data_IF_267140030545
#
_entry.id   IF_267140030545
#
_cell.length_a   1.000
_cell.length_b   1.000
_cell.length_c   1.000
_cell.angle_alpha   90.00
_cell.angle_beta   90.00
_cell.angle_gamma   90.00
#
_symmetry.space_group_name_H-M   'P 1'
#
loop_
_entity.id
_entity.type
_entity.pdbx_description
1 polymer ?
#
# COMPACT_ATOMS: atom_id res chain seq x y z
N UNK A 1 18.56 -50.96 4.39
CA UNK A 1 16.86 -51.57 4.39
C UNK A 1 15.84 -50.75 3.55
N UNK A 2 15.20 -51.55 2.90
CA UNK A 2 14.33 -51.67 1.52
C UNK A 2 13.16 -51.44 2.35
N UNK A 3 12.09 -50.55 1.94
CA UNK A 3 10.91 -50.12 2.17
C UNK A 3 10.05 -49.61 0.92
N UNK A 4 9.31 -50.78 0.59
CA UNK A 4 8.17 -51.09 -0.52
C UNK A 4 7.24 -50.36 -0.81
N UNK A 5 6.69 -49.95 -1.90
CA UNK A 5 5.78 -49.32 -2.44
C UNK A 5 4.62 -50.56 -2.69
N UNK A 6 3.19 -50.03 -1.84
CA UNK A 6 2.29 -50.40 -2.08
C UNK A 6 0.91 -49.19 -2.76
N UNK A 7 1.02 -49.83 -4.17
CA UNK A 7 -0.72 -49.41 -4.75
C UNK A 7 -1.76 -50.05 -4.48
N UNK A 8 -2.64 -49.62 -4.24
CA UNK A 8 -4.03 -50.18 -4.06
C UNK A 8 -4.94 -49.17 -5.42
N UNK A 9 -5.18 -49.52 -6.31
CA UNK A 9 -6.09 -49.74 -7.48
C UNK A 9 -7.46 -50.32 -6.61
N UNK A 10 -8.93 -49.35 -7.06
CA UNK A 10 -9.87 -50.15 -6.58
C UNK A 10 -10.56 -50.01 -7.57
N UNK A 11 -10.70 -50.67 -8.41
CA UNK A 11 -11.90 -51.76 -9.41
C UNK A 11 -13.42 -50.88 -8.92
N UNK A 12 -13.74 -49.95 -9.87
CA UNK A 12 -15.14 -49.80 -10.14
C UNK A 12 -15.81 -50.80 -10.88
N UNK A 13 -16.97 -51.73 -10.20
CA UNK A 13 -17.72 -52.48 -11.28
C UNK A 13 -19.38 -51.83 -11.48
N UNK A 14 -19.49 -51.52 -12.22
CA UNK A 14 -20.99 -51.25 -13.03
C UNK A 14 -22.29 -52.55 -12.28
N UNK A 15 -23.26 -51.21 -11.91
CA UNK A 15 -24.47 -51.81 -11.53
C UNK A 15 -25.53 -51.30 -12.68
N UNK A 16 -25.54 -52.32 -13.54
CA UNK A 16 -26.76 -51.26 -14.57
C UNK A 16 -28.14 -51.47 -14.00
N UNK A 17 -29.16 -50.55 -13.98
CA UNK A 17 -30.70 -50.14 -13.86
C UNK A 17 -31.20 -50.29 -14.93
N UNK A 18 -32.16 -51.27 -15.44
CA UNK A 18 -33.03 -51.63 -16.33
C UNK A 18 -34.08 -50.92 -15.50
N UNK A 19 -34.08 -49.40 -16.70
CA UNK A 19 -35.69 -48.98 -16.31
C UNK A 19 -36.32 -49.12 -17.40
N UNK A 20 -37.27 -50.22 -17.84
CA UNK A 20 -38.68 -50.09 -18.88
C UNK A 20 -39.18 -48.64 -18.58
N UNK A 21 -39.17 -47.95 -20.17
CA UNK A 21 -39.68 -46.90 -20.72
C UNK A 21 -41.56 -47.43 -21.35
N UNK A 22 -42.70 -46.90 -20.63
CA UNK A 22 -43.91 -46.98 -21.02
C UNK A 22 -44.08 -46.14 -22.06
N UNK A 23 -44.23 -46.47 -23.29
CA UNK A 23 -44.49 -45.56 -24.76
C UNK A 23 -45.79 -45.04 -24.56
N UNK A 24 -46.91 -43.76 -23.48
CA UNK A 24 -47.47 -43.53 -24.01
C UNK A 24 -47.56 -42.57 -25.07
N UNK A 25 -47.96 -43.05 -26.25
CA UNK A 25 -48.44 -42.21 -27.78
C UNK A 25 -49.58 -41.29 -27.30
N UNK A 26 -49.16 -39.82 -26.15
CA UNK A 26 -50.16 -39.03 -26.92
C UNK A 26 -50.11 -37.80 -27.79
N UNK A 27 -51.40 -38.25 -28.70
CA UNK A 27 -51.64 -37.44 -29.95
C UNK A 27 -51.54 -35.81 -29.25
N UNK A 28 -50.70 -34.99 -29.08
CA UNK A 28 -50.80 -33.80 -28.93
C UNK A 28 -50.64 -33.29 -30.31
N UNK A 29 -52.05 -32.48 -30.58
CA UNK A 29 -52.44 -31.55 -31.67
C UNK A 29 -51.61 -30.46 -31.77
N UNK A 30 -50.34 -30.15 -32.06
CA UNK A 30 -49.49 -28.66 -32.19
C UNK A 30 -50.85 -27.39 -32.43
N UNK A 31 -51.31 -27.26 -31.27
CA UNK A 31 -51.81 -25.64 -31.44
C UNK A 31 -50.68 -24.58 -31.97
N UNK A 32 -50.04 -23.97 -32.40
CA UNK A 32 -49.73 -23.27 -32.92
C UNK A 32 -50.32 -21.86 -32.17
N UNK A 33 -49.56 -21.31 -31.36
CA UNK A 33 -49.85 -19.97 -30.70
C UNK A 33 -49.78 -18.76 -31.90
N UNK A 34 -50.90 -18.41 -31.88
CA UNK A 34 -51.31 -17.69 -32.95
C UNK A 34 -50.99 -16.16 -32.20
N UNK A 35 -49.11 -15.66 -32.54
CA UNK A 35 -48.79 -14.39 -31.74
C UNK A 35 -49.74 -13.30 -31.65
N UNK A 36 -50.23 -12.89 -30.70
CA UNK A 36 -50.42 -11.77 -30.33
C UNK A 36 -49.20 -11.18 -30.12
N UNK A 37 -48.94 -10.48 -31.82
CA UNK A 37 -48.16 -8.91 -31.31
C UNK A 37 -48.89 -8.28 -30.67
N UNK A 38 -48.64 -8.14 -29.38
CA UNK A 38 -49.02 -7.39 -28.37
C UNK A 38 -48.24 -6.04 -28.89
N UNK A 39 -49.11 -4.64 -29.28
CA UNK A 39 -48.27 -3.56 -29.57
C UNK A 39 -47.64 -2.79 -28.24
N UNK A 40 -46.10 -2.41 -28.92
CA UNK A 40 -45.91 -1.73 -27.57
C UNK A 40 -46.63 -1.13 -26.64
N UNK A 41 -46.52 -1.25 -25.29
CA UNK A 41 -47.08 -0.48 -24.42
C UNK A 41 -46.12 0.51 -23.64
N UNK A 42 -45.91 1.83 -23.86
CA UNK A 42 -45.08 2.67 -23.01
C UNK A 42 -45.90 3.12 -21.67
N UNK A 43 -45.83 3.15 -20.51
CA UNK A 43 -46.75 3.94 -19.55
C UNK A 43 -45.40 4.19 -18.58
N UNK A 44 -45.93 5.67 -17.98
CA UNK A 44 -44.96 6.01 -17.50
C UNK A 44 -45.45 5.74 -16.06
N UNK A 45 -44.19 5.17 -14.79
CA UNK A 45 -44.01 4.20 -13.62
C UNK A 45 -43.64 5.39 -13.00
N UNK A 46 -43.81 4.77 -11.70
CA UNK A 46 -42.96 5.53 -10.33
C UNK A 46 -42.17 4.03 -10.09
N UNK A 47 -41.09 4.42 -9.57
CA UNK A 47 -40.13 2.87 -9.99
C UNK A 47 -39.52 2.83 -8.53
N UNK A 48 -39.26 1.98 -8.18
CA UNK A 48 -38.66 1.75 -6.50
C UNK A 48 -38.08 0.09 -6.84
N UNK A 49 -36.49 0.53 -6.97
CA UNK A 49 -35.53 -0.54 -7.36
C UNK A 49 -35.05 -0.91 -5.43
N UNK A 50 -34.99 -1.86 -5.03
CA UNK A 50 -34.34 -2.86 -3.84
C UNK A 50 -34.84 -1.59 -2.63
N UNK A 51 -36.25 -1.51 -2.73
CA UNK A 51 -36.44 -0.99 -1.85
C UNK A 51 -36.33 0.96 -1.39
N UNK A 52 -35.33 1.01 -2.99
CA UNK A 52 -35.40 2.59 -3.04
C UNK A 52 -36.04 3.14 -4.03
N UNK A 53 -36.72 4.27 -3.59
CA UNK A 53 -37.95 5.28 -4.86
C UNK A 53 -36.64 6.20 -5.77
N UNK A 54 -37.11 5.67 -6.70
CA UNK A 54 -36.14 5.77 -7.99
C UNK A 54 -37.13 7.53 -9.27
N UNK A 55 -38.05 7.62 -8.68
CA UNK A 55 -38.74 8.44 -9.46
C UNK A 55 -39.58 8.05 -11.16
N UNK A 56 -39.94 8.70 -11.43
CA UNK A 56 -41.00 8.53 -12.41
C UNK A 56 -40.16 8.18 -14.08
N UNK A 57 -40.07 6.99 -14.33
CA UNK A 57 -39.52 6.75 -15.73
C UNK A 57 -40.78 5.97 -17.00
N UNK A 58 -40.48 6.33 -17.93
CA UNK A 58 -41.47 5.39 -18.91
C UNK A 58 -40.58 4.34 -19.01
N UNK A 59 -41.70 2.83 -18.96
CA UNK A 59 -41.17 1.76 -18.96
C UNK A 59 -42.15 1.39 -20.19
N UNK A 60 -41.13 0.57 -21.10
CA UNK A 60 -41.77 -0.20 -22.02
C UNK A 60 -42.20 -1.59 -22.04
N UNK A 61 -43.50 -2.07 -22.12
CA UNK A 61 -43.56 -3.73 -22.56
C UNK A 61 -43.63 -3.78 -23.80
N UNK A 62 -42.73 -4.87 -23.88
CA UNK A 62 -42.78 -5.55 -25.15
C UNK A 62 -42.50 -7.18 -24.98
N UNK A 63 -43.39 -7.85 -25.78
CA UNK A 63 -43.77 -9.32 -25.48
C UNK A 63 -43.45 -10.06 -24.44
N UNK A 64 -44.43 -9.04 -22.89
CA UNK A 64 -44.86 -9.96 -21.86
C UNK A 64 -43.08 -9.11 -20.91
N UNK A 65 -42.08 -8.75 -21.78
CA UNK A 65 -40.72 -8.27 -20.64
C UNK A 65 -40.59 -6.68 -20.91
N UNK A 66 -40.22 -6.28 -19.90
CA UNK A 66 -40.34 -5.08 -19.44
C UNK A 66 -38.87 -4.03 -19.46
N UNK A 67 -39.07 -2.97 -20.26
CA UNK A 67 -37.67 -2.42 -20.58
C UNK A 67 -38.04 -0.66 -20.37
N UNK A 68 -36.59 -0.69 -20.12
CA UNK A 68 -36.19 0.87 -19.68
C UNK A 68 -35.18 1.85 -20.57
N UNK A 69 -35.36 3.26 -20.15
CA UNK A 69 -34.34 3.96 -21.05
C UNK A 69 -33.35 3.58 -20.35
N UNK A 70 -31.91 4.00 -21.03
CA UNK A 70 -30.51 4.06 -20.72
C UNK A 70 -29.94 5.01 -19.36
N UNK A 71 -31.09 5.95 -19.18
CA UNK A 71 -31.09 7.08 -17.92
C UNK A 71 -31.22 6.73 -16.65
N UNK A 72 -32.37 5.35 -17.07
CA UNK A 72 -32.85 4.70 -15.82
C UNK A 72 -32.32 4.19 -15.01
N UNK A 73 -31.04 3.12 -16.03
CA UNK A 73 -29.87 2.10 -15.59
C UNK A 73 -28.38 3.34 -14.88
N UNK A 74 -28.57 4.27 -15.77
CA UNK A 74 -27.50 5.23 -15.13
C UNK A 74 -27.86 5.79 -13.46
N UNK A 75 -28.80 6.36 -13.67
CA UNK A 75 -29.24 6.30 -11.86
C UNK A 75 -29.80 5.13 -11.25
N UNK A 76 -30.24 4.20 -11.17
CA UNK A 76 -30.17 2.96 -10.69
C UNK A 76 -28.69 2.71 -10.45
N UNK A 77 -27.77 3.17 -11.16
CA UNK A 77 -26.89 2.83 -10.84
C UNK A 77 -25.93 0.82 -11.33
N UNK A 78 -26.83 0.69 -12.16
CA UNK A 78 -26.81 -0.69 -13.14
C UNK A 78 -26.02 -0.40 -14.39
N UNK A 79 -24.43 -0.86 -14.28
CA UNK A 79 -24.06 -0.90 -15.58
C UNK A 79 -24.49 -1.52 -16.62
N UNK A 80 -24.80 -1.15 -17.74
CA UNK A 80 -25.83 -1.47 -18.73
C UNK A 80 -24.89 -2.71 -19.61
N UNK A 81 -24.30 -3.81 -20.09
CA UNK A 81 -23.79 -5.08 -21.04
C UNK A 81 -24.06 -4.01 -21.88
N UNK A 82 -23.52 -3.62 -23.01
CA UNK A 82 -23.75 -3.46 -24.67
C UNK A 82 -24.36 -4.74 -25.38
N UNK A 83 -24.57 -6.06 -24.69
CA UNK A 83 -24.65 -7.14 -25.35
C UNK A 83 -26.50 -7.42 -24.67
N UNK A 84 -26.87 -6.33 -23.85
CA UNK A 84 -28.07 -7.00 -23.56
C UNK A 84 -29.43 -5.82 -24.59
N UNK A 85 -30.20 -7.12 -24.76
CA UNK A 85 -31.55 -7.03 -25.71
C UNK A 85 -32.58 -5.82 -25.13
N UNK A 86 -32.41 -4.41 -26.50
CA UNK A 86 -32.92 -3.63 -26.64
C UNK A 86 -33.96 -3.34 -27.24
N UNK A 87 -35.42 -2.58 -27.24
CA UNK A 87 -35.94 -2.13 -28.16
C UNK A 87 -36.12 -0.69 -28.89
N UNK A 88 -36.36 -0.16 -29.88
CA UNK A 88 -36.41 1.08 -30.21
C UNK A 88 -37.26 1.19 -29.75
N UNK A 89 -37.92 2.59 -29.33
CA UNK A 89 -39.91 2.88 -29.19
C UNK A 89 -39.45 3.98 -29.51
N UNK A 90 -40.00 5.00 -30.28
CA UNK A 90 -40.35 6.36 -30.88
C UNK A 90 -38.59 7.24 -31.04
N UNK A 91 -37.60 6.07 -31.45
CA UNK A 91 -36.55 6.69 -31.77
C UNK A 91 -35.71 6.82 -30.70
N UNK A 92 -35.92 6.52 -29.70
CA UNK A 92 -34.77 6.01 -28.20
C UNK A 92 -34.92 4.18 -27.92
N UNK A 93 -33.75 3.91 -27.71
CA UNK A 93 -33.75 2.88 -27.30
C UNK A 93 -34.25 2.27 -25.59
N UNK A 94 -34.46 1.41 -25.23
CA UNK A 94 -35.33 1.04 -24.56
C UNK A 94 -34.43 -0.73 -24.01
N UNK A 95 -33.91 -0.62 -23.00
CA UNK A 95 -32.98 -2.01 -22.37
C UNK A 95 -33.31 -2.82 -21.28
N UNK A 96 -33.74 -4.42 -21.57
CA UNK A 96 -34.15 -5.11 -21.07
C UNK A 96 -34.08 -5.25 -19.22
N UNK A 97 -34.66 -5.09 -18.54
CA UNK A 97 -34.53 -5.17 -17.24
C UNK A 97 -34.20 -6.86 -17.07
N UNK A 98 -34.98 -7.76 -17.21
CA UNK A 98 -34.71 -9.16 -17.53
C UNK A 98 -33.20 -9.59 -17.48
N UNK A 99 -32.18 -8.81 -18.17
CA UNK A 99 -31.25 -9.39 -18.66
C UNK A 99 -29.84 -9.19 -17.13
N UNK A 100 -30.85 -8.25 -16.31
CA UNK A 100 -30.00 -7.84 -14.95
C UNK A 100 -30.10 -9.05 -14.41
N UNK A 101 -28.67 -9.36 -13.72
CA UNK A 101 -28.99 -10.41 -12.72
C UNK A 101 -29.87 -10.73 -11.41
N UNK A 102 -30.61 -11.43 -10.84
CA UNK A 102 -31.53 -11.36 -10.25
C UNK A 102 -32.84 -10.91 -10.44
N UNK A 103 -33.12 -10.40 -11.59
CA UNK A 103 -34.65 -9.51 -11.55
C UNK A 103 -35.45 -10.22 -11.35
N UNK A 104 -36.29 -9.25 -10.73
CA UNK A 104 -38.01 -9.95 -10.59
C UNK A 104 -38.61 -8.06 -10.19
N UNK A 105 -40.28 -8.62 -10.77
CA UNK A 105 -40.59 -7.44 -10.48
C UNK A 105 -41.99 -7.20 -10.32
N UNK A 106 -42.42 -6.75 -9.48
CA UNK A 106 -44.02 -6.43 -9.09
C UNK A 106 -44.95 -5.52 -10.12
N UNK A 107 -45.58 -5.53 -10.88
CA UNK A 107 -45.96 -4.20 -11.50
C UNK A 107 -47.43 -4.00 -11.26
N UNK A 108 -47.77 -2.99 -11.04
CA UNK A 108 -49.46 -2.38 -10.35
C UNK A 108 -49.77 -1.39 -11.21
N UNK A 109 -50.55 -1.63 -12.14
CA UNK A 109 -51.28 -0.62 -13.24
C UNK A 109 -51.94 0.40 -12.32
N UNK A 110 -52.71 -0.01 -12.05
CA UNK A 110 -53.87 0.71 -11.01
C UNK A 110 -52.73 1.75 -10.19
N UNK A 111 -52.02 1.68 -9.74
CA UNK A 111 -51.56 2.75 -9.32
C UNK A 111 -50.00 3.50 -10.12
N UNK A 112 -49.45 3.05 -11.10
CA UNK A 112 -48.56 3.37 -11.82
C UNK A 112 -47.51 3.27 -11.21
N UNK A 113 -47.30 1.98 -10.42
CA UNK A 113 -46.00 1.66 -9.59
C UNK A 113 -45.42 0.07 -9.88
N UNK A 114 -44.06 0.36 -10.06
CA UNK A 114 -43.02 -0.92 -10.90
C UNK A 114 -42.15 -1.18 -9.23
N UNK A 115 -42.46 -1.94 -8.67
CA UNK A 115 -41.05 -2.82 -7.92
C UNK A 115 -40.31 -3.74 -8.53
N UNK A 116 -39.11 -3.11 -8.29
CA UNK A 116 -37.75 -4.01 -9.30
C UNK A 116 -36.54 -4.32 -7.92
N UNK A 117 -36.44 -5.69 -8.26
CA UNK A 117 -35.34 -6.21 -7.56
C UNK A 117 -34.58 -6.75 -8.35
N UNK A 118 -33.27 -6.57 -7.83
CA UNK A 118 -31.77 -6.79 -8.64
C UNK A 118 -30.76 -7.35 -7.83
N UNK A 119 -30.22 -8.46 -8.38
CA UNK A 119 -28.75 -9.00 -7.46
C UNK A 119 -27.99 -7.74 -7.00
N UNK A 120 -27.70 -7.52 -5.76
CA UNK A 120 -27.07 -6.37 -4.83
C UNK A 120 -25.74 -6.97 -5.95
N UNK A 121 -25.20 -7.68 -6.70
CA UNK A 121 -23.63 -7.39 -7.16
C UNK A 121 -23.98 -7.02 -8.74
N UNK A 122 -25.26 -6.99 -9.07
CA UNK A 122 -25.75 -6.28 -10.37
C UNK A 122 -25.62 -4.63 -10.50
N UNK A 123 -25.20 -3.94 -9.17
CA UNK A 123 -24.72 -2.54 -8.99
C UNK A 123 -23.37 -2.13 -9.19
N UNK A 124 -22.96 -1.23 -9.50
CA UNK A 124 -22.12 -0.57 -9.31
C UNK A 124 -20.93 -0.56 -8.03
N UNK A 125 -20.23 -0.94 -7.69
CA UNK A 125 -19.27 -0.64 -6.87
C UNK A 125 -19.24 0.77 -5.83
N UNK A 126 -19.26 0.91 -4.84
CA UNK A 126 -19.14 1.98 -4.46
C UNK A 126 -17.94 2.29 -3.69
N UNK A 127 -17.11 3.23 -4.00
CA UNK A 127 -15.93 3.52 -3.13
C UNK A 127 -16.27 4.21 -1.95
N UNK A 128 -15.38 3.73 -1.14
CA UNK A 128 -15.79 4.87 0.55
C UNK A 128 -14.33 5.13 0.53
N UNK A 129 -13.78 6.29 0.95
CA UNK A 129 -12.71 6.98 1.00
C UNK A 129 -12.64 8.33 0.99
N UNK A 130 -11.69 9.10 1.34
CA UNK A 130 -11.07 10.40 0.53
C UNK A 130 -10.75 10.35 -1.00
N UNK A 131 -11.19 10.38 -1.89
CA UNK A 131 -10.63 10.47 -3.02
C UNK A 131 -9.30 11.75 -3.19
N UNK A 132 -8.29 10.62 -3.85
CA UNK A 132 -7.10 11.44 -3.37
C UNK A 132 -6.61 12.48 -4.89
N UNK A 133 -7.59 12.62 -5.96
CA UNK A 133 -7.98 14.10 -6.72
C UNK A 133 -8.03 15.04 -5.94
N UNK A 134 -8.55 14.80 -4.82
CA UNK A 134 -9.19 16.19 -4.13
C UNK A 134 -7.61 17.22 -3.27
N UNK A 135 -6.79 16.73 -3.58
CA UNK A 135 -4.69 17.58 -3.30
C UNK A 135 -5.06 18.40 -4.39
N UNK A 136 -4.88 19.49 -4.01
CA UNK A 136 -4.06 20.46 -4.76
C UNK A 136 -3.15 20.07 -5.61
N UNK A 137 -3.24 20.34 -7.21
CA UNK A 137 -2.35 19.98 -7.92
C UNK A 137 -1.14 20.62 -7.40
N UNK A 138 -0.04 19.95 -7.25
CA UNK A 138 1.27 20.97 -7.52
C UNK A 138 1.58 21.87 -7.57
N UNK A 139 1.71 23.05 -7.41
CA UNK A 139 2.04 24.55 -8.40
C UNK A 139 3.47 24.20 -8.53
N UNK A 140 4.03 25.56 -10.06
CA UNK A 140 5.26 25.84 -9.92
C UNK A 140 5.78 26.33 -8.74
N UNK A 141 6.94 26.20 -8.57
CA UNK A 141 7.61 26.65 -7.62
C UNK A 141 8.31 27.47 -7.85
N UNK A 142 8.07 29.06 -7.02
CA UNK A 142 8.66 30.63 -7.20
C UNK A 142 9.87 30.05 -7.17
N UNK A 143 10.96 30.97 -7.33
CA UNK A 143 12.02 31.43 -7.05
C UNK A 143 12.35 32.10 -5.72
N UNK A 144 13.06 31.28 -4.44
CA UNK A 144 13.03 32.01 -3.63
C UNK A 144 14.17 31.17 -2.60
N UNK A 145 14.51 32.53 -1.86
CA UNK A 145 15.85 31.95 -0.94
C UNK A 145 15.75 32.26 0.44
N UNK A 146 15.89 30.84 0.95
CA UNK A 146 15.38 30.80 2.41
C UNK A 146 17.12 30.47 3.40
N UNK A 147 16.98 31.05 4.43
CA UNK A 147 18.07 30.66 5.60
C UNK A 147 17.28 30.44 6.85
N UNK A 148 17.59 29.26 7.46
CA UNK A 148 17.13 28.31 8.43
C UNK A 148 18.49 28.40 9.59
N UNK A 149 18.45 28.80 10.28
CA UNK A 149 19.67 28.65 11.48
C UNK A 149 18.74 28.20 13.09
N UNK A 150 19.82 27.41 13.65
CA UNK A 150 19.83 27.23 14.96
C UNK A 150 20.78 27.77 15.93
N UNK A 151 20.92 28.11 16.74
CA UNK A 151 21.81 28.91 17.71
C UNK A 151 21.79 28.76 19.48
N UNK A 152 22.56 28.02 19.56
CA UNK A 152 22.80 27.49 21.25
C UNK A 152 23.87 28.08 22.12
N UNK A 153 23.53 28.91 22.69
CA UNK A 153 24.91 29.39 23.52
C UNK A 153 24.47 28.87 25.10
N UNK A 154 25.85 28.20 25.43
CA UNK A 154 26.00 27.61 26.58
C UNK A 154 27.25 28.59 27.58
N UNK A 155 26.71 28.79 28.85
CA UNK A 155 27.77 28.90 29.76
C UNK A 155 27.74 28.40 31.20
N UNK A 156 28.78 27.74 31.37
CA UNK A 156 29.25 27.16 32.34
C UNK A 156 30.03 27.83 33.57
N UNK A 157 30.04 27.81 34.59
CA UNK A 157 30.74 28.80 35.50
C UNK A 157 30.66 27.84 36.86
N UNK A 158 31.99 27.45 36.74
CA UNK A 158 32.02 26.48 37.62
C UNK A 158 32.93 26.72 38.95
N UNK A 159 33.21 27.73 39.84
CA UNK A 159 33.52 28.30 40.88
C UNK A 159 35.19 28.84 40.66
N UNK A 160 35.93 27.84 41.00
CA UNK A 160 37.14 28.25 41.25
C UNK A 160 37.97 28.25 39.74
N UNK A 161 37.17 27.83 38.98
CA UNK A 161 37.68 27.53 37.31
C UNK A 161 36.96 28.53 36.39
N UNK A 162 38.16 28.85 35.43
CA UNK A 162 37.79 29.68 34.73
C UNK A 162 36.15 29.44 33.66
N UNK A 163 35.53 30.28 33.98
CA UNK A 163 33.98 30.31 32.63
C UNK A 163 33.84 30.07 31.48
N UNK A 164 34.04 29.59 31.26
CA UNK A 164 33.11 28.20 29.91
C UNK A 164 32.34 29.23 28.90
N UNK A 165 32.36 29.96 27.85
CA UNK A 165 31.04 29.88 27.10
C UNK A 165 31.56 29.39 25.83
N UNK A 166 30.46 28.85 24.94
CA UNK A 166 30.52 28.28 23.97
C UNK A 166 29.01 28.84 23.17
N UNK A 167 29.27 28.87 21.96
CA UNK A 167 28.43 29.19 20.86
C UNK A 167 28.20 27.96 19.72
N UNK A 168 27.20 27.59 19.87
CA UNK A 168 27.21 26.97 18.88
C UNK A 168 25.85 27.01 17.47
N UNK A 169 26.33 26.82 16.57
CA UNK A 169 25.22 27.35 15.11
C UNK A 169 25.44 26.33 14.12
N UNK A 170 24.07 25.73 13.75
CA UNK A 170 23.86 25.02 12.60
C UNK A 170 23.43 25.96 11.45
N UNK A 171 23.26 26.03 10.40
CA UNK A 171 22.75 27.32 9.86
C UNK A 171 22.90 26.20 8.25
N UNK A 172 21.75 26.59 7.44
CA UNK A 172 21.39 25.98 6.29
C UNK A 172 20.73 27.41 5.06
N UNK A 173 21.58 27.43 3.85
CA UNK A 173 21.20 28.24 2.95
C UNK A 173 20.44 27.51 1.59
N UNK A 174 18.98 27.99 1.57
CA UNK A 174 18.57 27.26 0.26
C UNK A 174 18.12 28.36 -0.82
N UNK A 175 18.21 27.74 -2.48
CA UNK A 175 17.95 28.59 -3.32
C UNK A 175 16.40 27.61 -4.19
N UNK A 176 15.41 27.99 -4.05
CA UNK A 176 14.45 27.11 -4.93
C UNK A 176 14.01 27.85 -5.98
N UNK A 177 13.83 27.18 -7.40
CA UNK A 177 13.48 27.34 -8.57
C UNK A 177 12.48 26.15 -9.29
N UNK A 178 12.05 26.79 -10.18
CA UNK A 178 11.27 26.00 -11.39
C UNK A 178 12.75 24.24 -11.24
N UNK A 179 14.06 24.91 -11.96
CA UNK A 179 15.01 23.88 -12.34
C UNK A 179 14.92 22.71 -10.80
N UNK A 180 14.67 23.17 -9.94
CA UNK A 180 14.95 22.71 -8.51
C UNK A 180 15.34 23.38 -6.93
N UNK A 181 15.81 22.81 -6.01
CA UNK A 181 16.08 23.07 -4.65
C UNK A 181 17.90 23.08 -4.62
N UNK A 182 18.60 23.70 -3.87
CA UNK A 182 20.19 24.12 -3.77
C UNK A 182 19.88 24.30 -2.68
N UNK A 183 20.32 23.29 -1.42
CA UNK A 183 20.69 23.79 -0.17
C UNK A 183 22.20 23.31 0.49
N UNK A 184 22.49 24.11 0.98
CA UNK A 184 23.66 24.39 1.96
C UNK A 184 23.81 24.07 3.31
N UNK A 185 24.28 23.43 3.93
CA UNK A 185 24.10 23.36 5.40
C UNK A 185 25.35 23.13 6.29
N UNK A 186 25.84 24.31 7.03
CA UNK A 186 27.33 24.34 8.15
C UNK A 186 27.19 24.14 9.44
N UNK A 187 27.98 23.61 10.02
CA UNK A 187 28.10 23.69 11.48
C UNK A 187 29.24 24.54 12.54
N UNK A 188 28.81 25.44 13.21
CA UNK A 188 29.74 26.01 13.60
C UNK A 188 30.01 25.37 14.97
N UNK A 189 31.02 25.36 15.94
CA UNK A 189 31.25 24.66 17.23
C UNK A 189 32.30 25.36 17.91
N UNK A 190 32.02 25.98 18.98
CA UNK A 190 32.87 26.80 20.05
C UNK A 190 33.79 28.19 19.37
N UNK A 191 32.26 28.47 18.94
CA UNK A 191 32.33 29.87 18.02
C UNK A 191 32.85 31.19 19.15
N UNK A 192 32.73 31.32 20.19
CA UNK A 192 33.06 31.84 21.67
C UNK A 192 33.55 31.21 22.55
N UNK A 193 34.47 30.33 22.19
CA UNK A 193 35.79 29.72 23.46
C UNK A 193 36.39 30.82 23.65
N UNK A 194 36.34 31.14 25.01
CA UNK A 194 37.49 31.93 25.13
C UNK A 194 38.42 31.24 26.37
N UNK A 195 37.95 29.65 26.73
CA UNK A 195 39.23 29.26 27.38
C UNK A 195 40.50 29.62 27.20
N UNK A 196 41.68 30.37 27.61
CA UNK A 196 43.38 30.42 27.28
C UNK A 196 44.03 28.94 27.72
N UNK A 197 43.29 27.94 27.59
CA UNK A 197 43.84 26.69 27.35
C UNK A 197 43.52 25.76 26.74
N UNK A 198 42.40 26.09 25.60
CA UNK A 198 42.73 25.75 24.10
C UNK A 198 42.54 24.27 23.97
N UNK A 199 41.47 23.25 24.70
CA UNK A 199 41.06 22.31 24.48
C UNK A 199 40.00 21.72 23.49
N UNK A 200 39.44 23.18 22.72
CA UNK A 200 38.19 22.15 22.14
C UNK A 200 38.49 23.64 21.10
N UNK A 201 39.31 23.19 19.56
CA UNK A 201 39.59 24.30 18.57
C UNK A 201 37.92 24.64 18.06
N UNK A 202 37.94 25.96 17.72
CA UNK A 202 36.64 27.04 16.73
C UNK A 202 36.74 26.05 15.59
N UNK A 203 35.82 25.24 15.02
CA UNK A 203 35.47 24.83 13.92
C UNK A 203 34.42 25.20 13.11
N UNK A 204 34.35 25.51 11.95
CA UNK A 204 33.77 26.11 10.88
C UNK A 204 33.36 24.59 9.44
N UNK A 205 32.83 23.80 10.09
CA UNK A 205 32.20 22.57 9.02
C UNK A 205 31.41 22.44 7.99
N UNK A 206 31.10 22.69 6.76
CA UNK A 206 30.31 21.93 6.02
C UNK A 206 29.21 21.01 5.61
N UNK A 207 28.09 20.52 6.03
CA UNK A 207 27.90 19.59 6.11
C UNK A 207 27.26 19.08 5.09
N UNK A 208 26.54 19.48 4.17
CA UNK A 208 26.19 19.14 2.99
C UNK A 208 25.70 19.94 1.95
N UNK A 209 26.16 19.91 1.14
CA UNK A 209 25.58 20.74 -0.34
C UNK A 209 25.14 20.04 -1.26
N UNK A 210 23.72 20.18 -1.40
CA UNK A 210 22.62 19.09 -2.57
C UNK A 210 21.89 20.37 -3.50
N UNK A 211 21.84 19.33 -4.57
CA UNK A 211 20.76 19.76 -5.54
C UNK A 211 19.77 18.55 -5.88
N UNK A 212 18.65 19.33 -5.10
CA UNK A 212 17.43 18.08 -5.37
C UNK A 212 16.40 18.46 -7.15
N UNK A 213 15.86 17.90 -7.55
CA UNK A 213 15.12 17.59 -8.66
C UNK A 213 14.06 16.73 -8.36
N UNK A 214 12.38 17.11 -8.49
CA UNK A 214 11.99 16.57 -8.27
C UNK A 214 10.73 16.07 -9.93
N UNK A 215 10.26 14.68 -9.85
CA UNK A 215 9.39 14.44 -10.97
C UNK A 215 8.47 14.03 -10.86
N UNK A 216 7.24 14.90 -10.20
CA UNK A 216 6.29 14.47 -9.54
C UNK A 216 5.22 13.95 -9.88
N UNK A 217 4.86 13.53 -11.20
CA UNK A 217 4.20 13.07 -12.44
C UNK A 217 4.59 11.65 -12.17
N UNK A 218 6.21 11.17 -12.25
CA UNK A 218 6.55 9.97 -11.91
C UNK A 218 7.33 9.64 -10.81
N UNK A 219 6.78 10.21 -9.88
CA UNK A 219 7.25 9.98 -8.03
C UNK A 219 8.57 9.23 -8.62
N UNK A 220 9.54 10.02 -9.17
CA UNK A 220 11.07 10.55 -8.57
C UNK A 220 11.82 11.50 -8.60
N UNK A 221 13.22 11.35 -7.99
CA UNK A 221 13.97 12.13 -7.45
C UNK A 221 15.30 12.22 -7.99
N UNK A 222 16.01 13.23 -8.58
CA UNK A 222 17.48 13.49 -9.01
C UNK A 222 18.14 14.17 -8.06
N UNK A 223 18.55 13.62 -6.84
CA UNK A 223 20.12 14.58 -5.87
C UNK A 223 21.50 14.19 -6.80
N UNK A 224 22.34 15.75 -6.68
CA UNK A 224 23.41 15.95 -7.42
C UNK A 224 23.94 16.61 -5.89
N UNK A 225 24.92 16.07 -5.51
CA UNK A 225 25.99 16.39 -4.19
C UNK A 225 26.15 15.75 -3.12
N UNK A 226 25.91 15.72 -1.84
CA UNK A 226 26.09 15.33 -0.24
C UNK A 226 24.67 14.67 -0.25
N UNK A 227 24.55 13.31 0.09
CA UNK A 227 23.28 12.60 -0.04
C UNK A 227 23.85 11.46 0.79
N UNK A 228 23.13 10.11 1.43
CA UNK A 228 22.70 8.78 2.12
C UNK A 228 22.25 8.43 0.88
N UNK A 229 22.76 6.71 0.73
CA UNK A 229 22.00 5.95 -0.15
C UNK A 229 20.65 5.30 0.58
N UNK A 230 19.86 4.90 -0.44
CA UNK A 230 18.89 4.34 -0.03
C UNK A 230 19.39 2.98 1.03
N UNK A 231 18.47 2.67 2.09
CA UNK A 231 18.78 1.40 2.82
C UNK A 231 18.20 0.26 2.49
N UNK A 232 19.27 -0.81 2.62
CA UNK A 232 18.14 -2.64 1.89
C UNK A 232 18.08 -3.18 3.45
N UNK A 233 17.66 -4.34 3.03
CA UNK A 233 17.52 -5.36 4.26
C UNK A 233 18.55 -5.32 4.74
N UNK A 234 19.38 -5.98 4.41
CA UNK A 234 21.00 -6.32 5.37
C UNK A 234 22.12 -4.83 5.59
N UNK A 235 21.70 -4.10 4.45
CA UNK A 235 22.89 -3.24 4.51
C UNK A 235 22.65 -1.87 5.12
N UNK A 236 23.48 -0.91 5.77
CA UNK A 236 23.44 -0.18 6.55
C UNK A 236 24.03 1.80 5.39
N UNK A 237 22.52 2.44 5.41
CA UNK A 237 22.76 3.52 4.64
C UNK A 237 24.47 3.98 4.82
N UNK A 238 25.32 4.61 3.86
CA UNK A 238 26.56 5.65 3.86
C UNK A 238 26.02 6.85 3.40
N UNK A 239 26.88 7.94 3.94
CA UNK A 239 26.90 9.59 3.28
C UNK A 239 27.55 9.28 2.20
N UNK A 240 27.45 10.23 0.81
CA UNK A 240 28.44 10.17 0.08
C UNK A 240 27.78 11.62 -1.04
N UNK A 241 29.07 11.76 -1.74
CA UNK A 241 28.72 12.86 -2.51
C UNK A 241 28.92 12.70 -3.74
N UNK A 242 27.85 12.83 -4.55
CA UNK A 242 27.64 12.39 -5.91
C UNK A 242 25.94 12.33 -6.41
N UNK A 243 25.78 11.22 -7.00
CA UNK A 243 24.10 11.46 -8.04
C UNK A 243 23.76 9.93 -7.42
N UNK A 244 22.54 10.34 -7.19
CA UNK A 244 21.20 9.58 -6.93
C UNK A 244 20.16 9.52 -7.64
N UNK A 245 19.46 8.77 -7.54
CA UNK A 245 18.19 8.52 -8.69
C UNK A 245 17.31 7.80 -8.05
N UNK A 246 15.99 7.90 -8.35
CA UNK A 246 14.93 6.90 -7.76
C UNK A 246 13.61 7.20 -7.53
N UNK A 247 12.84 6.00 -7.40
CA UNK A 247 11.95 6.60 -6.56
C UNK A 247 11.51 7.53 -5.45
N UNK A 248 10.41 8.12 -5.63
CA UNK A 248 9.75 8.70 -4.44
C UNK A 248 8.28 8.98 -4.41
N UNK A 249 8.15 8.45 -3.24
CA UNK A 249 6.52 8.47 -3.36
C UNK A 249 6.29 9.55 -2.45
N UNK A 250 6.74 10.09 -1.82
CA UNK A 250 6.82 11.04 -0.95
C UNK A 250 5.82 12.61 -1.86
N UNK A 251 6.07 12.45 -3.22
CA UNK A 251 6.25 13.51 -3.81
C UNK A 251 4.22 13.16 -4.28
N UNK A 252 3.19 12.62 -4.20
CA UNK A 252 2.51 12.20 -4.44
C UNK A 252 1.82 11.94 -2.91
N UNK A 253 1.16 13.20 -1.66
CA UNK A 253 0.50 12.97 -0.91
C UNK A 253 -0.39 12.12 -0.57
N UNK A 254 -0.63 11.04 0.14
CA UNK A 254 -0.99 10.11 0.74
C UNK A 254 -1.66 8.49 -0.40
N UNK A 255 0.12 8.81 -1.29
CA UNK A 255 0.41 7.19 -2.34
C UNK A 255 0.48 6.40 -0.93
N UNK A 256 -0.13 5.02 -1.37
CA UNK A 256 -0.19 3.73 -0.47
C UNK A 256 1.14 3.34 -0.63
N UNK A 257 2.25 3.00 -0.12
CA UNK A 257 3.31 2.46 -0.42
C UNK A 257 3.30 1.33 0.51
N UNK A 258 2.46 0.65 1.07
CA UNK A 258 1.95 -0.83 1.70
C UNK A 258 1.09 -1.06 1.72
N UNK A 259 0.94 -2.68 1.61
CA UNK A 259 -0.10 -3.41 1.16
C UNK A 259 -1.47 -2.77 2.23
N UNK A 260 -2.57 -2.99 1.73
CA UNK A 260 -3.38 -2.73 2.25
C UNK A 260 -4.39 -3.76 2.43
N UNK A 261 -5.20 -4.26 3.56
CA UNK A 261 -6.30 -5.24 3.37
C UNK A 261 -7.46 -4.39 2.70
N UNK A 262 -8.24 -4.97 1.51
CA UNK A 262 -9.32 -4.92 0.89
C UNK A 262 -10.83 -5.09 2.06
N UNK A 263 -10.95 -3.73 2.39
CA UNK A 263 -12.17 -3.91 3.23
C UNK A 263 -13.67 -3.48 2.49
N UNK A 264 -14.49 -4.30 2.31
CA UNK A 264 -15.79 -4.73 1.48
C UNK A 264 -16.72 -5.44 1.68
N UNK A 265 -17.47 -5.44 1.14
CA UNK A 265 -19.06 -6.25 1.20
C UNK A 265 -20.14 -5.87 0.33
N UNK A 266 -20.82 -6.91 0.69
CA UNK A 266 -22.24 -6.08 -0.52
C UNK A 266 -23.72 -5.76 0.32
N UNK A 267 -24.20 -5.08 0.21
CA UNK A 267 -25.18 -4.38 0.82
C UNK A 267 -26.32 -4.41 -0.20
N UNK A 268 -27.13 -5.43 0.56
CA UNK A 268 -28.76 -5.69 -0.18
C UNK A 268 -29.79 -4.99 -0.26
N UNK A 269 -29.69 -3.96 0.97
CA UNK A 269 -30.23 -2.46 1.03
C UNK A 269 -29.57 -1.09 1.66
N UNK A 270 -29.69 -0.29 1.25
CA UNK A 270 -29.15 1.09 1.65
C UNK A 270 -28.81 0.71 3.09
N UNK A 271 -27.47 0.83 3.35
CA UNK A 271 -27.05 0.92 4.77
C UNK A 271 -26.08 1.80 5.57
N UNK A 272 -26.15 1.79 6.54
CA UNK A 272 -24.62 2.21 7.52
C UNK A 272 -23.55 1.50 7.61
N UNK A 273 -22.28 1.82 7.32
CA UNK A 273 -21.13 0.95 7.54
C UNK A 273 -20.48 1.76 8.54
N UNK A 274 -19.97 1.15 9.60
CA UNK A 274 -19.20 1.52 10.97
C UNK A 274 -17.69 0.40 10.51
N UNK A 275 -16.48 1.39 10.43
CA UNK A 275 -15.31 0.97 10.71
C UNK A 275 -14.96 1.06 12.12
N UNK A 276 -14.56 -0.26 12.76
CA UNK A 276 -13.80 -0.11 13.73
C UNK A 276 -12.15 -0.91 13.58
N UNK A 277 -11.26 -0.44 14.17
CA UNK A 277 -9.86 -1.12 13.99
C UNK A 277 -9.87 -1.02 15.38
N UNK A 278 -9.26 -2.28 15.69
CA UNK A 278 -8.67 -2.60 17.08
C UNK A 278 -10.13 -2.50 18.45
N UNK A 279 -11.15 -2.28 18.18
CA UNK A 279 -12.52 -2.25 18.70
C UNK A 279 -12.71 -0.85 18.58
N UNK A 280 -12.06 0.69 18.12
CA UNK A 280 -12.44 1.66 18.19
C UNK A 280 -13.06 2.28 16.90
N UNK A 281 -14.25 3.12 16.83
CA UNK A 281 -14.44 3.28 15.52
C UNK A 281 -13.78 4.44 15.22
N UNK A 282 -13.57 4.19 13.95
CA UNK A 282 -12.90 4.90 12.69
C UNK A 282 -13.47 5.93 12.08
N UNK A 283 -14.65 5.05 11.61
CA UNK A 283 -15.25 5.82 10.48
C UNK A 283 -16.99 5.10 10.56
N UNK A 284 -17.70 5.90 9.90
CA UNK A 284 -19.24 5.73 9.76
C UNK A 284 -19.24 6.38 8.30
N UNK A 285 -19.98 5.25 6.65
CA UNK A 285 -20.57 5.98 6.21
C UNK A 285 -21.82 5.37 5.68
N UNK A 286 -22.68 6.26 4.90
CA UNK A 286 -23.80 5.87 4.29
C UNK A 286 -22.98 4.72 2.82
N UNK A 287 -24.03 3.74 2.43
CA UNK A 287 -23.80 3.12 1.44
C UNK A 287 -25.08 2.82 0.68
N UNK A 288 -25.39 2.64 -0.90
CA UNK A 288 -26.66 2.33 -1.34
C UNK A 288 -26.41 0.98 -1.38
N UNK A 289 -27.91 0.07 -2.43
CA UNK A 289 -27.66 -1.27 -2.88
C UNK A 289 -26.40 -1.03 -3.51
N UNK A 290 -25.60 -2.35 -3.38
CA UNK A 290 -24.67 -3.06 -4.16
C UNK A 290 -23.68 -3.34 -3.44
N UNK A 291 -22.33 -3.35 -4.17
CA UNK A 291 -21.18 -4.00 -3.67
C UNK A 291 -20.41 -2.56 -2.97
N UNK A 292 -19.34 -2.77 -2.33
CA UNK A 292 -18.78 -1.54 -1.74
C UNK A 292 -17.46 -1.77 -0.99
N UNK A 293 -16.16 -1.11 -1.45
CA UNK A 293 -15.17 -1.21 -1.08
C UNK A 293 -14.58 0.32 0.42
N UNK A 294 -13.85 0.12 0.94
CA UNK A 294 -13.62 1.28 2.11
C UNK A 294 -11.92 1.44 1.20
N UNK A 295 -11.73 2.48 1.03
CA UNK A 295 -10.41 2.67 0.42
C UNK A 295 -10.02 3.87 1.85
N UNK A 296 -9.49 3.51 2.64
CA UNK A 296 -9.16 4.30 3.38
C UNK A 296 -7.38 3.62 4.27
N UNK A 297 -6.60 4.07 3.44
CA UNK A 297 -5.03 3.78 3.91
C UNK A 297 -4.51 4.33 5.28
N UNK A 298 -5.00 5.20 5.33
CA UNK A 298 -4.19 6.17 6.79
C UNK A 298 -4.90 5.65 8.33
N UNK A 299 -5.69 4.94 8.18
CA UNK A 299 -6.53 4.02 9.35
C UNK A 299 -6.18 2.82 9.80
N UNK A 300 -5.39 2.39 8.62
CA UNK A 300 -4.93 1.08 9.05
C UNK A 300 -3.30 0.82 9.13
N UNK A 301 -2.60 0.59 10.30
CA UNK A 301 -1.07 0.91 10.23
C UNK A 301 -0.96 0.02 10.90
N UNK A 302 0.25 -0.90 11.08
CA UNK A 302 1.01 -1.74 11.61
C UNK A 302 0.13 -3.07 11.51
N UNK A 303 -0.37 -4.03 13.08
CA UNK A 303 -1.39 -5.24 12.50
C UNK A 303 -2.11 -5.19 13.55
N UNK A 304 -3.42 -5.62 13.02
CA UNK A 304 -4.71 -5.50 13.89
C UNK A 304 -5.54 -6.17 12.74
N UNK A 305 -7.06 -5.88 13.69
CA UNK A 305 -8.44 -6.57 13.47
C UNK A 305 -8.92 -5.09 12.37
N UNK A 306 -9.59 -5.24 11.69
CA UNK A 306 -10.34 -4.42 11.00
C UNK A 306 -12.15 -4.84 10.94
N UNK A 307 -12.44 -4.47 11.63
CA UNK A 307 -14.34 -4.60 11.72
C UNK A 307 -15.06 -3.96 11.17
N UNK A 308 -16.02 -4.22 10.11
CA UNK A 308 -16.87 -3.41 9.50
C UNK A 308 -18.37 -4.31 10.14
N UNK A 309 -19.34 -3.23 10.75
CA UNK A 309 -20.42 -3.63 11.02
C UNK A 309 -21.34 -2.36 10.08
N UNK A 310 -22.23 -3.88 9.02
CA UNK A 310 -22.70 -3.24 7.95
C UNK A 310 -24.46 -3.47 8.68
N UNK A 311 -25.07 -1.96 9.41
CA UNK A 311 -26.38 -2.20 9.40
C UNK A 311 -27.33 -1.76 8.31
N UNK A 312 -28.14 -2.38 7.87
CA UNK A 312 -29.65 -1.98 7.16
C UNK A 312 -30.49 -0.64 7.83
N UNK A 313 -31.34 -0.60 6.41
CA UNK A 313 -32.78 -0.25 7.13
C UNK A 313 -33.57 -0.69 7.94
N UNK A 314 -33.83 -1.87 8.20
CA UNK A 314 -34.29 -2.39 9.12
C UNK A 314 -33.40 -2.28 10.35
N UNK A 315 -32.39 -2.80 10.56
CA UNK A 315 -31.75 -2.58 11.88
C UNK A 315 -30.77 -3.28 11.99
N UNK A 316 -31.42 -4.52 11.12
CA UNK A 316 -30.34 -6.00 11.04
C UNK A 316 -28.78 -5.84 10.79
N UNK A 317 -27.80 -6.32 11.71
CA UNK A 317 -26.49 -6.03 11.45
C UNK A 317 -25.55 -7.62 10.75
N UNK A 318 -24.49 -6.85 9.76
CA UNK A 318 -24.02 -7.92 9.28
C UNK A 318 -22.00 -7.51 9.97
N UNK A 319 -21.53 -8.47 10.16
CA UNK A 319 -20.20 -8.02 10.87
C UNK A 319 -19.29 -8.41 10.38
N UNK A 320 -18.40 -7.97 9.66
CA UNK A 320 -16.99 -8.47 8.62
C UNK A 320 -15.79 -8.33 9.53
N UNK A 321 -15.79 -9.52 9.79
CA UNK A 321 -13.83 -9.37 10.30
C UNK A 321 -12.53 -9.42 9.85
N UNK A 322 -11.49 -9.13 9.93
CA UNK A 322 -10.64 -9.23 9.16
C UNK A 322 -9.39 -8.72 9.68
N UNK A 323 -8.32 -9.57 9.97
CA UNK A 323 -6.86 -9.54 10.34
C UNK A 323 -6.22 -8.70 9.38
N UNK A 324 -5.17 -8.22 9.27
CA UNK A 324 -4.16 -7.29 8.78
C UNK A 324 -2.82 -6.94 9.41
N UNK A 325 -1.90 -6.92 8.30
CA UNK A 325 -0.61 -6.60 8.65
C UNK A 325 -0.14 -5.61 7.93
N UNK A 326 -0.12 -4.59 8.03
CA UNK A 326 0.33 -3.21 7.13
C UNK A 326 1.83 -2.78 7.70
N UNK A 327 2.68 -3.28 6.69
CA UNK A 327 4.02 -2.91 7.20
C UNK A 327 5.07 -2.52 5.83
N UNK A 328 5.74 -1.20 6.63
CA UNK A 328 6.70 -0.31 5.38
C UNK A 328 7.53 -1.70 4.72
N UNK A 329 7.84 -2.87 5.20
CA UNK A 329 8.90 -4.03 4.34
C UNK A 329 7.87 -4.08 3.26
N UNK A 330 6.67 -4.27 3.02
CA UNK A 330 6.17 -5.02 1.98
C UNK A 330 5.59 -3.70 1.06
N UNK A 331 5.35 -3.87 -0.22
CA UNK A 331 4.88 -3.14 -1.38
C UNK A 331 3.64 -3.89 -1.85
N UNK A 332 3.31 -2.83 -2.66
CA UNK A 332 1.67 -3.23 -2.89
C UNK A 332 2.20 -4.14 -4.00
N UNK A 333 0.77 -5.12 -4.54
CA UNK A 333 1.26 -5.80 -5.86
C UNK A 333 1.51 -4.60 -7.17
N UNK A 334 2.43 -5.31 -7.46
CA UNK A 334 2.73 -4.33 -8.73
C UNK A 334 3.67 -3.28 -8.72
N UNK A 335 3.90 -2.80 -7.32
CA UNK A 335 4.57 -1.54 -6.92
C UNK A 335 6.54 -1.82 -6.95
N UNK A 336 7.08 -1.22 -7.61
CA UNK A 336 8.84 -0.97 -8.17
C UNK A 336 9.39 0.49 -7.09
N UNK A 337 9.38 -0.29 -5.85
CA UNK A 337 11.07 0.84 -5.77
C UNK A 337 12.24 0.99 -5.59
N UNK A 338 12.95 1.79 -6.16
CA UNK A 338 14.05 1.94 -6.98
C UNK A 338 14.86 2.65 -6.26
N UNK A 339 16.23 2.79 -6.45
CA UNK A 339 17.07 3.50 -6.66
C UNK A 339 19.01 3.07 -7.16
N UNK A 340 19.27 3.97 -8.04
CA UNK A 340 20.67 4.01 -8.54
C UNK A 340 21.39 5.41 -8.15
N UNK A 341 22.62 4.47 -7.67
CA UNK A 341 23.47 5.89 -6.90
C UNK A 341 24.76 5.28 -7.48
N UNK A 342 26.08 6.71 -7.47
CA UNK A 342 27.21 6.34 -7.94
C UNK A 342 27.60 7.83 -7.40
N UNK A 343 29.04 7.88 -6.61
CA UNK A 343 29.74 8.81 -5.99
C UNK A 343 31.06 8.57 -5.09
N UNK A 344 31.58 9.37 -4.50
CA UNK A 344 32.33 9.10 -3.53
C UNK A 344 31.93 8.69 -1.79
N UNK A 345 32.35 7.88 -1.53
CA UNK A 345 32.22 8.14 0.15
C UNK A 345 32.48 9.11 1.21
N UNK A 346 31.46 10.15 1.58
CA UNK A 346 31.47 10.90 2.50
C UNK A 346 32.31 10.06 3.92
N UNK A 347 33.40 10.79 3.72
CA UNK A 347 34.13 10.68 5.77
C UNK A 347 34.35 11.78 6.31
N UNK A 348 34.04 11.32 7.92
CA UNK A 348 34.12 12.49 8.93
C UNK A 348 33.35 14.04 8.41
N UNK A 349 31.91 13.14 8.43
CA UNK A 349 30.81 14.11 8.70
C UNK A 349 30.26 14.74 9.65
N UNK A 350 30.60 16.18 9.75
CA UNK A 350 30.37 17.27 10.85
C UNK A 350 31.89 17.41 11.35
N UNK A 351 33.18 16.73 11.07
CA UNK A 351 34.27 16.97 11.05
C UNK A 351 35.50 17.89 10.44
N UNK A 352 34.92 17.28 9.05
CA UNK A 352 35.83 18.33 8.16
C UNK A 352 35.05 18.34 6.99
N UNK A 353 35.17 19.33 6.12
CA UNK A 353 33.94 19.63 5.37
C UNK A 353 34.00 19.30 3.91
N UNK A 354 34.91 18.43 3.10
CA UNK A 354 35.23 17.96 2.25
C UNK A 354 36.30 16.65 2.17
N UNK A 355 35.64 15.88 3.13
CA UNK A 355 36.87 14.49 3.43
C UNK A 355 35.99 13.23 2.31
N UNK A 356 36.54 13.10 1.60
CA UNK A 356 35.98 11.84 0.65
C UNK A 356 36.69 10.68 0.29
N UNK A 357 36.28 9.53 0.57
CA UNK A 357 37.23 8.41 0.19
C UNK A 357 36.75 7.63 -1.04
N UNK A 358 36.31 6.11 -1.21
CA UNK A 358 36.62 5.85 -2.57
C UNK A 358 35.20 5.65 -3.51
N UNK A 359 35.70 5.59 -4.54
CA UNK A 359 34.13 5.78 -5.29
C UNK A 359 33.69 4.56 -5.55
N UNK A 360 31.95 4.66 -6.01
CA UNK A 360 31.57 3.22 -5.66
C UNK A 360 30.24 3.67 -6.47
N UNK A 361 28.92 2.32 -6.96
CA UNK A 361 28.60 2.73 -7.54
C UNK A 361 26.96 1.74 -6.81
N UNK A 362 25.86 1.63 -7.09
CA UNK A 362 25.12 0.87 -6.00
C UNK A 362 23.40 1.07 -6.57
N UNK A 363 22.69 -0.27 -6.76
CA UNK A 363 21.42 -0.34 -7.57
C UNK A 363 20.87 -1.05 -6.14
N UNK A 364 19.80 -0.30 -5.97
CA UNK A 364 18.59 -1.55 -4.97
C UNK A 364 17.17 -1.49 -5.94
N UNK A 365 16.29 -2.36 -5.64
CA UNK A 365 15.03 -2.61 -6.48
C UNK A 365 14.46 -3.51 -5.22
N UNK A 366 13.12 -3.41 -5.17
CA UNK A 366 12.72 -3.74 -4.35
C UNK A 366 11.16 -3.93 -5.38
N UNK A 367 10.59 -5.33 -5.39
CA UNK A 367 8.76 -5.51 -6.21
C UNK A 367 7.78 -6.01 -5.38
N UNK A 368 6.66 -5.61 -5.63
CA UNK A 368 5.76 -6.34 -4.80
C UNK A 368 4.61 -6.67 -5.92
N UNK A 369 5.39 -8.54 -5.51
CA UNK A 369 4.57 -9.25 -6.18
C UNK A 369 3.08 -9.88 -6.09
N UNK A 370 2.76 -9.34 -4.85
CA UNK A 370 1.26 -9.66 -4.44
C UNK A 370 1.42 -8.83 -2.79
N UNK A 371 0.10 -8.50 -2.87
CA UNK A 371 -0.02 -7.99 -0.79
C UNK A 371 0.30 -8.98 -0.42
N UNK A 372 1.15 -9.63 -0.36
CA UNK A 372 1.61 -10.30 0.96
C UNK A 372 3.02 -10.89 0.83
N UNK A 373 3.82 -10.41 -0.17
CA UNK A 373 5.57 -10.62 -0.70
C UNK A 373 5.97 -9.98 -1.66
N UNK A 374 7.07 -9.34 -1.19
CA UNK A 374 8.05 -8.44 -1.66
C UNK A 374 9.46 -9.17 -1.59
N UNK A 375 10.02 -9.01 -3.07
CA UNK A 375 11.43 -9.04 -3.25
C UNK A 375 12.49 -8.04 -3.55
N UNK A 376 13.61 -7.74 -2.38
CA UNK A 376 14.35 -6.84 -2.86
C UNK A 376 15.78 -7.44 -3.29
N UNK A 377 16.91 -6.72 -4.72
CA UNK A 377 17.88 -7.22 -5.06
C UNK A 377 18.19 -5.64 -4.64
N UNK A 378 19.82 -6.15 -4.24
CA UNK A 378 20.92 -5.51 -4.25
C UNK A 378 22.25 -5.65 -4.80
N UNK A 379 22.22 -4.69 -5.66
CA UNK A 379 24.09 -4.50 -5.78
C UNK A 379 24.69 -3.12 -5.99
N UNK A 380 25.93 -3.62 -5.58
CA UNK A 380 26.90 -2.36 -5.01
C UNK A 380 28.22 -2.88 -5.76
N UNK A 381 29.36 -1.72 -5.61
CA UNK A 381 30.99 -2.20 -6.01
C UNK A 381 31.34 -1.00 -5.51
N UNK A 382 32.97 -0.99 -5.30
CA UNK A 382 33.89 -0.46 -5.55
C UNK A 382 34.68 -0.51 -5.89
N UNK A 383 36.25 0.06 -6.59
CA UNK A 383 37.38 -1.02 -7.39
C UNK A 383 37.71 -2.09 -7.08
N UNK A 384 37.89 -2.16 -5.17
CA UNK A 384 38.20 -3.60 -5.04
C UNK A 384 37.42 -4.43 -4.16
N UNK A 385 35.68 -4.43 -4.45
CA UNK A 385 34.94 -5.23 -4.19
C UNK A 385 33.69 -5.04 -4.42
N UNK A 386 32.64 -6.15 -4.57
CA UNK A 386 31.49 -6.20 -5.11
C UNK A 386 30.82 -7.28 -4.21
N UNK A 387 29.30 -6.78 -4.50
CA UNK A 387 28.16 -7.74 -3.16
C UNK A 387 26.87 -7.32 -4.43
N UNK A 388 26.48 -8.67 -4.17
CA UNK A 388 25.06 -8.92 -4.55
C UNK A 388 24.37 -9.43 -3.39
N UNK A 389 23.43 -9.01 -3.88
CA UNK A 389 21.83 -9.24 -2.32
C UNK A 389 20.74 -9.46 -2.90
N UNK A 390 20.19 -10.68 -2.18
CA UNK A 390 18.78 -10.85 -2.70
C UNK A 390 17.81 -10.91 -1.25
N UNK A 391 17.03 -10.49 -0.99
CA UNK A 391 15.85 -10.25 0.13
C UNK A 391 14.57 -10.47 0.21
N UNK A 392 13.81 -10.84 0.85
CA UNK A 392 12.38 -11.42 0.52
C UNK A 392 11.71 -10.93 1.89
N UNK A 393 10.42 -10.72 1.87
CA UNK A 393 9.26 -10.75 2.95
C UNK A 393 8.12 -11.09 2.50
N UNK A 394 7.79 -11.61 3.22
CA UNK A 394 6.28 -12.40 3.16
C UNK A 394 5.83 -12.65 4.52
N UNK A 395 4.42 -11.73 4.26
CA UNK A 395 3.32 -12.39 5.07
C UNK A 395 2.98 -14.07 5.25
N UNK A 396 3.61 -14.50 6.55
CA UNK A 396 3.15 -15.74 6.98
C UNK A 396 1.90 -16.17 7.32
N UNK A 397 1.71 -15.67 8.70
CA UNK A 397 -0.18 -15.77 8.62
C UNK A 397 -0.26 -14.58 9.03
N UNK A 398 -2.08 -14.02 8.77
CA UNK A 398 -2.53 -12.90 9.13
C UNK A 398 -2.04 -11.46 10.29
N UNK A 399 -1.31 -12.41 11.02
CA UNK A 399 -0.24 -11.14 12.04
C UNK A 399 1.08 -11.56 12.21
N UNK A 400 1.80 -12.39 11.48
CA UNK A 400 3.00 -12.58 11.26
C UNK A 400 3.74 -12.26 9.67
N UNK A 401 4.64 -11.46 9.99
CA UNK A 401 5.67 -11.40 8.78
C UNK A 401 6.93 -12.27 9.42
N UNK A 402 7.20 -12.71 7.48
CA UNK A 402 8.65 -13.52 7.73
C UNK A 402 9.49 -12.55 6.77
N UNK A 403 10.64 -11.92 7.39
CA UNK A 403 12.25 -11.75 6.35
C UNK A 403 13.17 -12.66 5.78
N UNK A 404 13.59 -12.93 5.11
CA UNK A 404 14.70 -13.17 4.76
C UNK A 404 15.88 -12.90 3.59
N UNK A 405 17.35 -12.23 4.18
CA UNK A 405 18.22 -12.43 3.30
C UNK A 405 19.80 -12.67 3.35
N UNK A 406 20.21 -12.69 1.61
CA UNK A 406 21.21 -13.56 1.99
C UNK A 406 22.02 -12.26 1.03
N UNK A 407 23.53 -11.99 1.01
CA UNK A 407 24.29 -11.27 0.59
C UNK A 407 25.12 -11.73 0.29
N UNK A 408 26.11 -11.53 -0.47
CA UNK A 408 27.69 -12.44 -0.88
C UNK A 408 28.27 -11.02 -1.42
N UNK A 409 29.32 -10.94 -0.73
CA UNK A 409 30.69 -10.28 -1.30
C UNK A 409 31.75 -10.60 -1.09
N UNK A 410 32.40 -10.10 -2.20
CA UNK A 410 33.89 -10.52 -2.79
C UNK A 410 35.17 -9.06 -2.63
N UNK A 411 35.49 -9.46 -1.59
CA UNK A 411 36.89 -8.12 -1.81
C UNK A 411 38.18 -8.70 -2.47
N UNK A 412 38.89 -8.09 -3.08
CA UNK A 412 39.89 -8.66 -3.72
C UNK A 412 41.08 -8.67 -2.97
N UNK A 413 41.12 -8.47 -1.83
CA UNK A 413 42.44 -8.69 -1.05
C UNK A 413 42.26 -10.12 -0.31
N UNK A 414 40.66 -10.13 0.26
CA UNK A 414 40.00 -10.63 1.67
C UNK A 414 39.07 -12.07 0.93
N UNK A 415 38.79 -11.93 -0.31
CA UNK A 415 37.91 -13.22 -0.93
C UNK A 415 36.43 -13.13 -0.51
N UNK A 416 35.70 -14.33 -0.69
CA UNK A 416 34.32 -14.33 -1.12
C UNK A 416 33.98 -14.19 0.50
N UNK A 417 32.91 -13.67 0.83
CA UNK A 417 32.40 -13.71 1.64
C UNK A 417 30.29 -13.65 2.09
N UNK A 418 29.64 -14.07 3.45
CA UNK A 418 28.35 -14.02 2.86
C UNK A 418 27.83 -13.19 4.24
N UNK A 419 27.03 -12.41 4.14
CA UNK A 419 25.84 -12.06 5.51
C UNK A 419 24.37 -12.78 5.31
N UNK A 420 24.05 -13.17 5.99
CA UNK A 420 22.11 -13.55 6.00
C UNK A 420 21.65 -12.81 7.30
N UNK A 421 20.59 -12.85 6.81
CA UNK A 421 19.09 -12.12 7.91
C UNK A 421 18.47 -12.97 7.86
N UNK A 422 17.70 -13.46 9.20
CA UNK A 422 16.58 -13.95 9.39
C UNK A 422 15.85 -13.19 10.21
N UNK A 423 13.89 -12.99 9.81
CA UNK A 423 13.44 -12.02 10.80
C UNK A 423 11.92 -13.11 10.88
N UNK A 424 11.29 -12.34 12.21
CA UNK A 424 9.85 -12.93 11.91
C UNK A 424 9.33 -11.73 13.22
N UNK A 425 8.42 -11.01 12.13
CA UNK A 425 7.63 -9.87 13.18
C UNK A 425 6.38 -10.78 13.16
N UNK A 426 5.73 -9.89 14.65
CA UNK A 426 4.03 -10.30 14.54
C UNK A 426 3.41 -8.87 15.37
N UNK A 427 2.45 -8.72 14.75
CA UNK A 427 1.75 -7.34 15.10
C UNK A 427 0.22 -7.27 15.11
N UNK A 428 -0.19 -7.60 16.86
CA UNK A 428 -1.42 -7.48 17.24
C UNK A 428 -2.18 -6.40 17.91
N UNK A 429 -3.19 -6.28 17.89
CA UNK A 429 -3.80 -5.17 18.77
C UNK A 429 -3.06 -4.94 20.10
N UNK A 430 -2.91 -6.30 20.66
CA UNK A 430 -2.52 -6.26 22.18
C UNK A 430 -1.37 -6.42 22.31
N UNK A 431 -0.58 -7.29 21.24
CA UNK A 431 1.02 -7.64 21.51
C UNK A 431 1.76 -7.48 20.10
N UNK A 432 2.64 -7.17 20.60
CA UNK A 432 3.85 -6.86 19.34
C UNK A 432 5.32 -7.87 19.96
N UNK A 433 5.85 -8.75 18.80
CA UNK A 433 6.93 -9.17 18.84
C UNK A 433 7.71 -9.12 17.42
N UNK A 434 9.26 -9.25 17.74
CA UNK A 434 10.75 -8.95 16.71
C UNK A 434 11.39 -9.50 17.44
N UNK A 435 11.28 -10.50 16.17
CA UNK A 435 13.25 -11.40 16.19
C UNK A 435 13.77 -11.64 15.02
N UNK A 436 14.83 -10.90 14.99
CA UNK A 436 16.06 -11.11 14.20
C UNK A 436 17.29 -11.77 14.35
N UNK A 437 17.98 -12.12 13.40
CA UNK A 437 18.92 -12.89 13.53
C UNK A 437 19.50 -12.80 12.07
N UNK A 438 21.07 -12.20 12.54
CA UNK A 438 21.70 -11.95 11.39
C UNK A 438 23.48 -12.34 11.49
N UNK A 439 23.70 -12.95 10.38
CA UNK A 439 25.24 -13.19 10.66
C UNK A 439 26.42 -12.88 9.66
N UNK A 440 27.43 -13.25 9.78
CA UNK A 440 28.21 -12.63 8.42
C UNK A 440 29.71 -13.64 8.94
N UNK A 441 29.75 -14.13 7.38
CA UNK A 441 31.41 -14.79 7.80
C UNK A 441 32.64 -13.97 7.97
N UNK A 442 33.80 -14.61 8.29
CA UNK A 442 34.81 -13.69 8.26
C UNK A 442 35.54 -13.15 7.10
N UNK A 443 35.10 -13.04 6.35
CA UNK A 443 35.53 -12.53 4.88
C UNK A 443 34.75 -11.69 4.28
N UNK A 444 33.40 -10.89 4.65
CA UNK A 444 32.15 -10.09 4.53
C UNK A 444 32.54 -8.85 4.80
N UNK A 445 32.28 -8.13 3.75
CA UNK A 445 32.31 -6.49 3.70
C UNK A 445 31.39 -6.12 3.32
N UNK A 446 30.64 -5.19 3.87
CA UNK A 446 29.51 -4.38 2.97
C UNK A 446 29.98 -2.97 2.60
N UNK A 447 29.37 -2.64 1.62
CA UNK A 447 30.15 -0.90 1.27
C UNK A 447 30.27 0.39 2.24
N UNK A 448 31.68 0.49 2.17
CA UNK A 448 31.63 1.82 3.40
C UNK A 448 32.70 0.50 4.97
N UNK A 449 32.57 -0.42 4.23
CA UNK A 449 32.93 -1.54 5.49
C UNK A 449 35.31 -1.43 5.16
N UNK A 450 36.40 -1.20 5.87
CA UNK A 450 37.66 -1.40 5.23
C UNK A 450 37.78 -2.96 5.60
N UNK A 451 39.11 -3.15 4.78
CA UNK A 451 39.49 -4.71 4.98
C UNK A 451 39.64 -4.79 6.57
N UNK A 452 40.55 -3.94 7.57
CA UNK A 452 40.60 -4.06 9.09
C UNK A 452 39.10 -4.16 9.94
N UNK A 453 38.43 -3.76 9.14
CA UNK A 453 36.72 -4.04 9.87
C UNK A 453 36.35 -5.55 10.70
N UNK A 454 35.79 -6.04 11.35
CA UNK A 454 36.01 -6.90 12.03
C UNK A 454 34.60 -6.98 11.72
N UNK A 455 33.82 -8.11 11.03
CA UNK A 455 32.46 -8.62 10.37
C UNK A 455 31.57 -9.14 12.17
N UNK A 456 30.50 -8.98 12.46
CA UNK A 456 29.55 -9.41 13.29
C UNK A 456 29.63 -10.87 12.80
N UNK A 457 29.93 -11.71 13.73
CA UNK A 457 29.75 -13.89 13.34
C UNK A 457 28.27 -13.54 13.67
N UNK A 458 27.58 -13.40 14.34
CA UNK A 458 26.07 -13.45 14.71
C UNK A 458 25.86 -12.46 15.67
N UNK A 459 24.44 -11.61 14.87
CA UNK A 459 23.55 -10.41 16.00
C UNK A 459 22.14 -11.49 16.13
N UNK A 460 21.87 -11.07 17.69
CA UNK A 460 20.57 -11.47 17.78
C UNK A 460 20.11 -10.31 18.35
N UNK A 461 18.76 -9.76 17.98
CA UNK A 461 17.33 -8.59 18.37
C UNK A 461 16.11 -9.61 18.86
N UNK A 462 15.89 -9.03 19.66
CA UNK A 462 14.25 -9.20 20.09
C UNK A 462 13.96 -8.30 21.19
N UNK A 463 12.39 -8.21 20.30
CA UNK A 463 11.32 -7.24 21.72
C UNK A 463 10.14 -7.89 21.40
N UNK A 464 9.29 -7.65 23.17
CA UNK A 464 8.16 -7.65 22.78
C UNK A 464 7.64 -6.92 23.75
N UNK A 465 6.35 -6.87 23.26
CA UNK A 465 5.38 -5.74 23.89
C UNK A 465 4.00 -5.93 24.05
N UNK A 466 3.67 -5.93 25.10
CA UNK A 466 2.06 -6.53 25.38
C UNK A 466 0.92 -5.15 26.12
N UNK A 467 0.20 -4.78 25.51
CA UNK A 467 -0.86 -3.52 26.23
C UNK A 467 -2.01 -4.30 26.88
N UNK A 468 -2.37 -4.10 27.70
CA UNK A 468 -3.06 -4.27 28.79
C UNK A 468 -4.40 -2.93 28.77
N UNK A 469 -5.68 -3.03 29.14
CA UNK A 469 -6.45 -1.78 29.05
C UNK A 469 -6.39 -1.60 30.52
N UNK A 470 -6.10 -2.76 31.57
CA UNK A 470 -5.93 -2.35 32.79
C UNK A 470 -4.63 -2.08 33.08
N UNK A 471 -3.60 -2.16 33.07
CA UNK A 471 -2.52 -2.83 33.39
C UNK A 471 -1.57 -1.15 32.78
N UNK A 472 -1.71 -0.99 31.49
CA UNK A 472 -1.00 -0.15 30.79
C UNK A 472 0.03 -1.27 29.45
N UNK A 473 1.37 -0.69 29.48
CA UNK A 473 1.97 -1.09 28.39
C UNK A 473 3.48 -1.96 28.48
N UNK A 474 3.58 -3.43 28.46
CA UNK A 474 4.73 -3.66 29.19
C UNK A 474 5.66 -4.10 28.07
N UNK A 475 6.84 -3.77 28.51
CA UNK A 475 8.07 -4.39 27.08
C UNK A 475 9.11 -4.59 27.24
N UNK A 476 9.55 -5.68 26.64
CA UNK A 476 11.10 -6.32 26.95
C UNK A 476 11.80 -6.36 25.72
N UNK A 477 12.91 -5.96 25.59
CA UNK A 477 13.73 -5.88 24.21
C UNK A 477 15.73 -6.37 25.25
#
# INVERSE_FOLDING_TARGET
>A
MRFTYISRTVNSRLLGVVLMAWLFTSNAQTVTPRGKTTADRATPMEVTVNGTSSGTWLIVEHDGALFAPRAAFDDWRIPLDPSAPHVDFKGQDYWSMAWVAGYRSKLNFASQSLDVLFSPDAFARTQLGRPWSSLPAVGVALPSLFLNYDLNYQRTDSGDAATRQDLGMLGEIGFSSDLGLVTSSALGRNLTDNTAQGHLQRSFVRLETTFTKDFADQKQTLLLGDTSTRTSMTGSGIYFGGVRFGSNFGLTPGFITQPMPLLGGVSAMPSTISLYVDGVLRQTSSVPVGPFTIDNSTLLTGGGEARLVVRDLLGRETVITRSFVSSNKLLPAGLDDWSVEAGRMRLDLGTASASYGGGFGRAIWRHGYNEEFTLEGVVQGTATQRTLGLGLVRVVTEQWLGSAALVTSHHDDLGAGTQWLLGVERQGASTSLFVQAQGESSKFRDLGQGKDFGPVQLQLAASATYASDRFGTFGVG
#
